data_IF_106129571050
#
_entry.id   IF_106129571050
#
_cell.length_a   1.000
_cell.length_b   1.000
_cell.length_c   1.000
_cell.angle_alpha   90.00
_cell.angle_beta   90.00
_cell.angle_gamma   90.00
#
_symmetry.space_group_name_H-M   'P 1'
#
loop_
_entity.id
_entity.type
_entity.pdbx_description
1 polymer ?
#
# COMPACT_ATOMS: atom_id res chain seq x y z
N UNK A 1 -5.03 10.33 32.25
CA UNK A 1 -5.14 10.36 30.59
C UNK A 1 -4.34 9.38 30.11
N UNK A 2 -4.88 8.96 29.27
CA UNK A 2 -3.79 7.57 28.45
C UNK A 2 -3.10 8.25 27.63
N UNK A 3 -2.42 7.69 27.37
CA UNK A 3 -1.38 7.85 25.67
C UNK A 3 -1.23 6.61 25.65
N UNK A 4 -1.50 7.12 23.84
CA UNK A 4 -1.20 6.13 22.48
C UNK A 4 -0.13 6.27 21.81
N UNK A 5 1.19 5.96 21.88
CA UNK A 5 1.85 5.99 21.14
C UNK A 5 1.93 5.02 19.59
N UNK A 6 2.21 5.57 18.54
CA UNK A 6 2.15 4.94 17.53
C UNK A 6 3.82 4.69 16.80
N UNK A 7 4.31 4.00 16.54
CA UNK A 7 5.33 3.80 16.14
C UNK A 7 5.19 2.76 14.49
N UNK A 8 5.34 3.72 13.94
CA UNK A 8 5.63 3.32 12.06
C UNK A 8 6.70 2.71 11.70
N UNK A 9 6.36 1.18 11.17
CA UNK A 9 7.87 0.90 10.22
C UNK A 9 9.02 0.52 11.63
N UNK A 10 8.79 -0.09 12.17
CA UNK A 10 10.21 -0.86 13.47
C UNK A 10 10.71 -1.30 12.42
N UNK A 11 10.37 -2.00 11.71
CA UNK A 11 11.45 -2.81 10.67
C UNK A 11 12.66 -2.07 9.89
N UNK A 12 12.44 -0.60 9.64
CA UNK A 12 13.03 0.61 9.21
C UNK A 12 14.33 0.75 9.79
N UNK A 13 14.26 0.30 11.15
CA UNK A 13 15.58 0.73 12.12
C UNK A 13 16.84 0.33 11.58
N UNK A 14 18.04 0.31 12.04
CA UNK A 14 19.27 0.18 11.75
C UNK A 14 19.34 -1.70 12.57
N UNK A 15 19.84 -2.19 11.92
CA UNK A 15 19.67 -3.34 12.70
C UNK A 15 19.72 -3.96 14.40
N UNK A 16 20.47 -2.38 15.20
CA UNK A 16 20.67 -2.81 16.53
C UNK A 16 19.39 -2.29 17.01
N UNK A 17 18.63 -1.25 16.29
CA UNK A 17 17.24 -0.81 16.77
C UNK A 17 16.08 -2.33 16.31
N UNK A 18 16.33 -2.96 15.03
CA UNK A 18 15.66 -4.00 15.18
C UNK A 18 15.78 -5.08 16.59
N UNK A 19 16.65 -5.11 17.12
CA UNK A 19 17.02 -5.80 17.96
C UNK A 19 15.59 -5.66 19.17
N UNK A 20 15.30 -5.02 19.33
CA UNK A 20 14.30 -3.62 20.09
C UNK A 20 14.02 -3.96 21.61
N UNK A 21 16.03 -3.83 21.68
CA UNK A 21 16.41 -3.76 23.26
C UNK A 21 15.88 -2.69 24.09
N UNK A 22 15.89 -1.65 23.17
CA UNK A 22 15.18 -0.40 23.56
C UNK A 22 13.39 0.03 24.32
N UNK A 23 13.10 -1.51 23.77
CA UNK A 23 11.71 -1.29 23.69
C UNK A 23 11.44 -2.02 25.12
N UNK A 24 10.80 -1.50 25.93
CA UNK A 24 10.63 -2.01 27.38
C UNK A 24 9.49 -3.05 27.63
N UNK A 25 9.70 -4.31 28.53
CA UNK A 25 9.31 -4.93 28.30
C UNK A 25 7.73 -5.23 29.31
N UNK A 26 7.55 -3.83 30.12
CA UNK A 26 6.59 -2.85 30.82
C UNK A 26 6.47 -1.82 30.61
N UNK A 27 5.34 -1.14 29.75
CA UNK A 27 4.45 -0.25 29.66
C UNK A 27 4.11 0.50 31.08
N UNK A 28 3.91 1.87 31.44
CA UNK A 28 3.25 2.17 32.31
C UNK A 28 1.80 2.18 31.82
N UNK A 29 1.35 2.18 33.17
CA UNK A 29 0.13 1.48 33.15
C UNK A 29 -1.38 2.46 32.55
N UNK A 30 -0.77 3.41 32.39
CA UNK A 30 -1.59 4.19 31.23
C UNK A 30 -0.90 4.55 29.48
N UNK A 31 -0.17 3.87 28.96
CA UNK A 31 0.17 3.71 27.89
C UNK A 31 0.45 2.55 27.18
N UNK A 32 -0.31 2.72 25.81
CA UNK A 32 -0.50 1.86 24.79
C UNK A 32 0.64 2.10 23.92
N UNK A 33 1.39 1.49 23.46
CA UNK A 33 1.87 1.38 22.22
C UNK A 33 2.12 0.20 20.82
N UNK A 34 1.45 0.93 19.84
CA UNK A 34 1.27 0.16 18.82
C UNK A 34 2.41 0.12 17.64
N UNK A 35 2.60 -0.80 17.46
CA UNK A 35 3.95 -0.73 16.13
C UNK A 35 3.18 -1.20 15.30
N UNK A 36 3.93 -1.22 14.12
CA UNK A 36 3.88 -1.69 12.37
C UNK A 36 5.62 -2.50 11.54
N UNK A 37 5.11 -3.66 11.59
CA UNK A 37 6.18 -4.12 10.63
C UNK A 37 5.83 -4.86 9.44
N UNK A 38 6.80 -5.50 8.95
CA UNK A 38 6.64 -6.46 7.68
C UNK A 38 6.63 -7.74 9.22
N UNK A 39 5.74 -8.53 8.56
CA UNK A 39 5.99 -9.84 8.92
C UNK A 39 6.98 -10.49 8.86
N UNK A 40 7.87 -10.80 7.62
CA UNK A 40 8.86 -11.57 7.30
C UNK A 40 10.28 -10.47 8.18
N UNK A 41 10.71 -8.96 8.57
CA UNK A 41 10.97 -8.36 9.21
C UNK A 41 12.15 -9.33 10.82
N UNK A 42 13.17 -8.59 10.68
CA UNK A 42 13.52 -9.13 12.24
C UNK A 42 13.03 -8.88 13.13
N UNK A 43 12.90 -7.13 13.38
CA UNK A 43 11.81 -6.83 14.43
C UNK A 43 10.53 -7.50 14.67
N UNK A 44 9.37 -7.85 13.76
CA UNK A 44 8.38 -8.97 13.87
C UNK A 44 8.80 -10.70 14.22
N UNK A 45 10.07 -10.63 14.23
CA UNK A 45 10.82 -12.39 14.85
C UNK A 45 11.18 -12.28 15.84
N UNK A 46 11.40 -11.22 16.37
CA UNK A 46 11.81 -10.78 17.99
C UNK A 46 10.90 -10.44 18.55
N UNK A 47 9.41 -9.46 17.80
CA UNK A 47 8.53 -9.63 18.73
C UNK A 47 7.64 -10.69 18.87
N UNK A 48 7.53 -11.69 18.20
CA UNK A 48 7.22 -12.70 18.12
C UNK A 48 7.96 -13.83 19.25
N UNK A 49 8.95 -14.06 19.58
CA UNK A 49 9.65 -14.39 20.70
C UNK A 49 9.45 -13.72 22.12
N UNK A 50 8.87 -12.78 22.13
CA UNK A 50 8.94 -12.27 23.45
C UNK A 50 7.78 -12.25 24.13
N UNK A 51 6.69 -12.49 22.50
CA UNK A 51 5.05 -12.58 22.90
C UNK A 51 4.89 -14.06 23.98
N UNK A 52 5.74 -14.97 23.54
CA UNK A 52 5.64 -16.24 24.07
C UNK A 52 6.23 -16.11 25.96
N UNK A 53 6.80 -14.75 25.89
CA UNK A 53 7.03 -14.70 27.74
C UNK A 53 6.32 -13.69 28.33
N UNK A 54 5.44 -12.75 27.71
CA UNK A 54 5.38 -10.94 27.77
C UNK A 54 2.88 -11.76 27.69
N UNK A 55 2.63 -11.73 28.53
CA UNK A 55 0.81 -12.06 28.16
C UNK A 55 0.39 -10.49 27.99
N UNK A 56 1.06 -9.57 27.95
CA UNK A 56 0.08 -8.19 27.56
C UNK A 56 0.94 -7.50 26.08
N UNK A 57 1.95 -8.46 25.30
CA UNK A 57 2.14 -8.44 23.75
C UNK A 57 1.18 -9.27 23.36
N UNK A 58 0.49 -8.04 22.12
CA UNK A 58 -0.77 -8.72 21.40
C UNK A 58 -0.17 -8.56 19.61
N UNK A 59 0.10 -9.76 18.86
CA UNK A 59 0.36 -9.31 17.57
C UNK A 59 -0.37 -9.92 16.34
N UNK A 60 -0.89 -9.28 15.66
CA UNK A 60 -1.83 -8.91 14.61
C UNK A 60 -1.97 -8.64 13.50
N UNK A 61 -2.03 -10.04 12.63
CA UNK A 61 -1.49 -9.78 11.23
C UNK A 61 -3.00 -9.06 10.76
N UNK A 62 -2.54 -7.64 9.30
CA UNK A 62 -2.88 -7.51 8.54
C UNK A 62 -3.25 -8.49 7.74
N UNK A 63 -4.40 -8.85 7.30
CA UNK A 63 -5.28 -9.72 6.23
C UNK A 63 -5.63 -8.98 4.97
N UNK A 64 -5.48 -9.62 3.90
CA UNK A 64 -6.08 -9.57 2.12
C UNK A 64 -7.54 -8.90 3.04
N UNK A 65 -8.01 -7.84 1.90
CA UNK A 65 -9.39 -7.32 2.05
C UNK A 65 -10.17 -8.18 1.40
N UNK A 66 -11.06 -8.57 2.43
CA UNK A 66 -12.61 -9.65 1.78
C UNK A 66 -12.93 -8.83 0.72
N UNK A 67 -13.78 -9.67 0.09
CA UNK A 67 -14.30 -9.56 -1.13
C UNK A 67 -15.01 -8.04 -1.49
N UNK A 68 -16.10 -8.01 -0.42
CA UNK A 68 -17.15 -7.14 -0.09
C UNK A 68 -16.40 -5.60 -0.39
N UNK A 69 -15.32 -6.27 1.27
CA UNK A 69 -14.22 -4.89 1.39
C UNK A 69 -13.72 -3.96 0.29
N UNK A 70 -13.27 -5.14 -1.02
CA UNK A 70 -12.44 -4.85 -2.38
C UNK A 70 -13.15 -3.91 -2.85
N UNK A 71 -14.94 -4.41 -2.98
CA UNK A 71 -15.72 -3.33 -3.45
C UNK A 71 -15.91 -2.14 -3.30
N UNK A 72 -16.27 -2.07 -2.09
CA UNK A 72 -16.20 -1.10 -1.04
C UNK A 72 -15.60 0.02 -1.10
N UNK A 73 -14.08 -0.17 -1.16
CA UNK A 73 -13.03 0.58 -1.35
C UNK A 73 -13.17 1.24 -3.14
N UNK A 74 -13.37 0.58 -3.72
CA UNK A 74 -13.51 0.84 -5.44
C UNK A 74 -14.66 1.48 -5.48
N UNK A 75 -15.67 1.18 -5.22
CA UNK A 75 -16.88 2.30 -5.28
C UNK A 75 -16.77 3.50 -4.35
N UNK A 76 -16.45 3.69 -3.50
CA UNK A 76 -15.90 4.63 -2.45
C UNK A 76 -14.82 5.40 -2.96
N UNK A 77 -14.02 4.68 -3.28
CA UNK A 77 -12.88 6.14 -4.21
C UNK A 77 -12.96 5.82 -5.49
N UNK A 78 -13.95 5.65 -6.23
CA UNK A 78 -14.26 6.17 -7.74
C UNK A 78 -15.33 7.16 -7.59
N UNK A 79 -16.49 7.48 -6.27
CA UNK A 79 -17.38 7.96 -6.18
C UNK A 79 -17.06 9.56 -5.98
N UNK A 80 -15.70 10.08 -5.38
CA UNK A 80 -14.98 11.10 -4.91
C UNK A 80 -14.56 11.66 -6.65
N UNK A 81 -14.46 10.93 -7.50
CA UNK A 81 -14.53 11.67 -8.73
C UNK A 81 -15.84 11.02 -9.73
N UNK A 82 -17.00 11.23 -9.32
CA UNK A 82 -18.31 10.57 -9.54
C UNK A 82 -18.09 9.79 -11.01
N UNK A 83 -17.02 9.13 -10.70
CA UNK A 83 -17.17 7.65 -11.80
C UNK A 83 -17.72 6.48 -10.62
N UNK A 84 -17.81 5.69 -11.71
CA UNK A 84 -18.88 4.22 -11.24
C UNK A 84 -18.23 3.28 -12.18
N UNK A 85 -17.91 1.88 -11.72
CA UNK A 85 -18.04 0.47 -12.44
C UNK A 85 -19.47 0.12 -12.97
N UNK A 86 -19.45 -0.47 -13.28
CA UNK A 86 -20.34 -1.59 -14.28
C UNK A 86 -20.83 -2.91 -13.10
N UNK A 87 -22.03 -3.04 -12.52
CA UNK A 87 -22.00 -4.34 -11.64
C UNK A 87 -23.17 -5.09 -12.61
N UNK A 88 -23.61 -4.79 -13.87
CA UNK A 88 -24.53 -5.72 -14.54
C UNK A 88 -23.69 -6.94 -14.62
N UNK A 89 -24.58 -8.10 -15.03
CA UNK A 89 -24.47 -9.57 -15.18
C UNK A 89 -23.62 -9.86 -16.66
N UNK A 90 -23.79 -8.98 -17.26
CA UNK A 90 -23.35 -8.95 -18.47
C UNK A 90 -22.38 -8.19 -18.99
N UNK A 91 -21.33 -7.08 -18.21
CA UNK A 91 -20.49 -6.36 -18.01
C UNK A 91 -19.86 -5.93 -16.80
N UNK A 92 -19.79 -7.10 -15.48
CA UNK A 92 -19.33 -7.15 -14.25
C UNK A 92 -17.75 -6.15 -14.36
N UNK A 93 -17.78 -4.90 -14.81
CA UNK A 93 -16.37 -4.48 -14.34
C UNK A 93 -15.52 -4.51 -13.02
N UNK A 94 -16.60 -4.42 -12.17
CA UNK A 94 -16.27 -4.89 -10.61
C UNK A 94 -15.44 -5.73 -10.76
N UNK A 95 -16.24 -7.46 -10.87
CA UNK A 95 -15.49 -8.12 -10.86
C UNK A 95 -14.13 -8.22 -11.28
N UNK A 96 -13.92 -8.14 -12.59
CA UNK A 96 -12.90 -7.40 -13.04
C UNK A 96 -11.56 -7.20 -12.57
N UNK A 97 -12.50 -6.04 -11.49
CA UNK A 97 -11.29 -4.98 -10.57
C UNK A 97 -10.82 -6.38 -9.96
N UNK A 98 -11.64 -6.40 -8.84
CA UNK A 98 -11.24 -6.76 -7.25
C UNK A 98 -11.14 -8.61 -7.70
N UNK A 99 -11.07 -9.02 -8.74
CA UNK A 99 -10.34 -10.48 -9.10
C UNK A 99 -8.89 -10.56 -9.23
N UNK A 100 -8.08 -8.95 -9.65
CA UNK A 100 -6.36 -9.25 -9.73
C UNK A 100 -6.24 -9.78 -8.22
N UNK A 101 -4.70 -9.91 -8.87
CA UNK A 101 -4.32 -10.89 -7.79
C UNK A 101 -3.62 -10.01 -6.25
N UNK A 102 -3.46 -8.85 -6.62
CA UNK A 102 -3.56 -7.79 -5.41
C UNK A 102 -4.43 -7.26 -4.93
N UNK A 103 -5.81 -7.42 -5.61
CA UNK A 103 -6.95 -6.55 -5.03
C UNK A 103 -7.11 -7.04 -3.47
N UNK A 104 -6.54 -7.80 -2.95
CA UNK A 104 -7.10 -8.18 -1.48
C UNK A 104 -5.76 -6.51 -0.77
N UNK A 105 -4.66 -5.62 -1.59
CA UNK A 105 -4.29 -5.03 -0.80
C UNK A 105 -4.78 -3.58 -1.10
N UNK A 106 -5.54 -2.56 -0.64
CA UNK A 106 -6.10 -1.09 -0.51
C UNK A 106 -5.17 -0.73 -1.46
N UNK A 107 -3.86 -0.54 -1.73
CA UNK A 107 -3.26 0.41 -2.80
C UNK A 107 -3.07 0.00 -3.56
N UNK A 108 -3.31 -1.35 -4.14
CA UNK A 108 -3.29 -1.93 -5.74
C UNK A 108 -4.60 -1.43 -6.15
N UNK A 109 -5.70 -1.44 -5.38
CA UNK A 109 -7.01 -0.91 -5.86
C UNK A 109 -7.02 0.53 -6.03
N UNK A 110 -6.73 1.27 -4.79
CA UNK A 110 -6.72 2.98 -5.34
C UNK A 110 -5.47 2.87 -6.50
N UNK A 111 -4.47 2.64 -6.76
CA UNK A 111 -3.48 3.03 -7.84
C UNK A 111 -3.88 2.17 -9.16
N UNK A 112 -4.88 1.35 -9.19
CA UNK A 112 -5.34 0.63 -10.04
C UNK A 112 -6.59 1.66 -10.71
N UNK A 113 -7.44 2.61 -9.76
CA UNK A 113 -8.49 3.17 -9.85
C UNK A 113 -7.78 4.74 -10.37
N UNK A 114 -6.53 4.86 -10.13
CA UNK A 114 -6.24 5.95 -10.03
C UNK A 114 -5.25 5.92 -11.94
N UNK A 115 -4.92 4.95 -11.91
CA UNK A 115 -4.33 4.53 -13.24
C UNK A 115 -5.68 4.48 -14.21
N UNK A 116 -6.32 4.32 -14.28
CA UNK A 116 -7.76 4.15 -15.01
C UNK A 116 -8.63 5.41 -15.34
N UNK A 117 -8.62 5.76 -14.17
CA UNK A 117 -8.90 7.53 -14.04
C UNK A 117 -7.96 8.28 -15.02
N UNK A 118 -6.72 8.22 -15.42
CA UNK A 118 -5.85 8.76 -15.70
C UNK A 118 -5.95 8.48 -17.47
N UNK A 119 -5.21 7.43 -17.45
CA UNK A 119 -4.93 7.08 -18.92
C UNK A 119 -6.48 6.51 -19.33
N UNK A 120 -7.50 5.99 -19.10
CA UNK A 120 -8.56 5.64 -19.91
C UNK A 120 -9.70 6.51 -20.20
N UNK A 121 -9.50 6.60 -21.53
CA UNK A 121 -11.09 6.94 -22.48
C UNK A 121 -12.04 6.15 -21.87
N UNK A 122 -13.66 6.52 -22.23
CA UNK A 122 -14.60 6.09 -22.43
C UNK A 122 -14.35 4.60 -23.58
N UNK A 123 -13.85 4.72 -24.57
CA UNK A 123 -13.52 3.30 -25.42
C UNK A 123 -12.84 2.76 -25.11
N UNK A 124 -11.70 3.02 -24.07
CA UNK A 124 -10.84 2.29 -24.21
C UNK A 124 -10.60 1.61 -22.35
N UNK A 125 -11.92 2.16 -22.10
CA UNK A 125 -11.68 1.19 -20.44
C UNK A 125 -11.75 0.32 -20.39
N UNK A 126 -13.17 -0.62 -20.73
CA UNK A 126 -13.17 -2.21 -20.88
C UNK A 126 -11.84 -2.65 -21.33
N UNK A 127 -11.23 -2.75 -22.35
CA UNK A 127 -9.77 -2.99 -22.95
C UNK A 127 -8.79 -3.03 -21.83
N UNK A 128 -8.54 -1.84 -21.25
CA UNK A 128 -7.57 -1.45 -19.76
C UNK A 128 -7.51 -2.03 -18.89
N UNK A 129 -8.77 -2.04 -18.61
CA UNK A 129 -9.15 -2.82 -17.21
C UNK A 129 -8.91 -4.21 -17.48
N UNK A 130 -9.52 -4.72 -18.68
CA UNK A 130 -8.70 -6.49 -19.11
C UNK A 130 -7.21 -6.32 -18.81
N UNK A 131 -6.59 -5.41 -19.48
CA UNK A 131 -5.39 -6.19 -19.43
C UNK A 131 -4.54 -5.38 -18.42
N UNK A 132 -5.00 -4.71 -17.70
CA UNK A 132 -4.61 -4.03 -16.20
C UNK A 132 -3.62 -4.81 -15.06
N UNK A 133 -2.49 -4.82 -14.78
CA UNK A 133 -1.69 -5.99 -14.63
C UNK A 133 -2.14 -5.94 -12.96
N UNK A 134 -1.98 -7.05 -12.51
CA UNK A 134 -2.40 -8.10 -11.60
C UNK A 134 -2.44 -7.59 -10.44
N UNK A 135 -0.82 -7.38 -10.43
CA UNK A 135 0.25 -7.14 -9.15
C UNK A 135 0.52 -5.81 -8.85
N UNK A 136 1.02 -5.24 -7.79
CA UNK A 136 1.34 -3.72 -7.82
C UNK A 136 2.68 -3.53 -7.77
N UNK A 137 3.28 -4.38 -8.26
CA UNK A 137 4.97 -3.82 -8.72
C UNK A 137 4.54 -3.93 -10.53
N UNK A 138 4.12 -4.44 -10.95
CA UNK A 138 3.58 -4.28 -12.27
C UNK A 138 2.71 -3.31 -12.91
N UNK A 139 1.94 -3.01 -12.08
CA UNK A 139 1.14 -1.59 -11.99
C UNK A 139 2.10 -0.66 -11.98
N UNK A 140 2.62 -0.20 -11.07
CA UNK A 140 3.78 1.02 -10.74
C UNK A 140 4.67 1.01 -12.31
N UNK A 141 5.18 -0.38 -12.45
CA UNK A 141 5.87 -0.29 -14.16
C UNK A 141 5.28 0.44 -15.39
N UNK A 142 3.84 0.17 -15.14
CA UNK A 142 2.66 0.42 -16.04
C UNK A 142 2.98 1.56 -16.06
N UNK A 143 2.30 1.86 -14.99
CA UNK A 143 2.55 3.86 -14.42
C UNK A 143 3.76 4.34 -14.90
N UNK A 144 4.59 3.76 -14.58
CA UNK A 144 6.46 4.47 -14.92
C UNK A 144 6.18 4.57 -16.52
N UNK A 145 5.65 3.42 -17.23
CA UNK A 145 5.96 3.29 -18.85
C UNK A 145 4.74 4.38 -19.36
N UNK A 146 3.59 4.75 -18.92
CA UNK A 146 2.84 5.48 -19.23
C UNK A 146 3.25 7.00 -19.02
N UNK A 147 3.59 7.47 -17.97
CA UNK A 147 5.02 8.74 -17.88
C UNK A 147 5.63 8.94 -19.09
N UNK A 148 6.64 7.46 -19.31
CA UNK A 148 7.37 8.18 -19.73
C UNK A 148 7.08 8.42 -21.31
N UNK A 149 5.74 7.55 -22.10
CA UNK A 149 5.59 7.82 -23.11
C UNK A 149 4.69 9.68 -23.26
N UNK A 150 3.94 9.94 -22.14
CA UNK A 150 3.80 11.08 -21.76
C UNK A 150 4.69 12.40 -21.84
N UNK A 151 5.40 12.35 -21.09
CA UNK A 151 6.79 13.50 -20.40
C UNK A 151 7.92 12.82 -20.82
N UNK A 152 8.08 12.01 -21.58
CA UNK A 152 9.68 11.42 -22.04
C UNK A 152 10.59 11.13 -21.39
N UNK A 153 10.97 9.33 -21.93
CA UNK A 153 11.53 8.65 -20.74
C UNK A 153 13.06 9.18 -20.28
N UNK A 154 14.04 10.33 -21.00
CA UNK A 154 14.92 10.80 -20.33
C UNK A 154 14.34 10.92 -18.91
N UNK A 155 13.48 12.11 -19.14
CA UNK A 155 12.77 13.29 -18.13
C UNK A 155 12.85 12.14 -16.57
N UNK A 156 11.51 11.70 -16.83
CA UNK A 156 11.04 10.58 -15.90
C UNK A 156 12.50 9.82 -15.29
N UNK A 157 13.44 9.13 -16.03
CA UNK A 157 14.99 8.29 -15.68
C UNK A 157 15.36 9.16 -14.27
N UNK A 158 15.94 9.97 -15.23
CA UNK A 158 16.78 11.85 -14.01
C UNK A 158 15.28 12.10 -12.76
N UNK A 159 14.42 12.06 -12.97
CA UNK A 159 13.33 12.63 -11.71
C UNK A 159 13.78 11.19 -11.05
N UNK A 160 13.51 9.98 -11.40
CA UNK A 160 13.72 8.43 -10.47
C UNK A 160 14.66 8.54 -10.08
N UNK A 161 16.01 8.97 -10.87
CA UNK A 161 17.38 8.35 -10.47
C UNK A 161 17.79 9.82 -9.28
N UNK A 162 17.18 10.83 -9.38
CA UNK A 162 17.20 11.89 -8.20
C UNK A 162 16.43 11.34 -7.16
N UNK A 163 15.53 10.98 -7.13
CA UNK A 163 14.51 10.40 -5.97
C UNK A 163 14.80 9.20 -5.56
N UNK A 164 16.08 8.55 -5.88
CA UNK A 164 16.59 7.14 -5.73
C UNK A 164 18.15 7.93 -4.53
N UNK A 165 18.83 8.66 -5.04
CA UNK A 165 20.11 8.89 -4.95
C UNK A 165 19.59 10.21 -3.18
N UNK A 166 18.50 10.42 -3.55
CA UNK A 166 18.40 11.72 -2.53
C UNK A 166 17.84 11.06 -1.21
N UNK A 167 18.34 11.17 0.15
CA UNK A 167 18.06 10.62 1.57
C UNK A 167 16.89 11.08 1.93
N UNK A 168 16.87 12.55 1.62
CA UNK A 168 15.69 13.24 2.37
C UNK A 168 14.49 13.32 1.88
N UNK A 169 14.57 12.98 0.43
CA UNK A 169 13.66 13.14 -0.81
C UNK A 169 14.07 14.45 -1.67
N UNK A 170 13.46 15.25 -2.86
CA UNK A 170 13.46 15.88 -3.60
C UNK A 170 12.85 17.13 -2.88
N UNK A 171 13.39 18.14 -2.79
CA UNK A 171 12.71 20.04 -2.83
C UNK A 171 12.11 20.16 -4.26
N UNK A 172 11.19 21.10 -4.05
CA UNK A 172 11.07 22.15 -5.46
C UNK A 172 11.77 22.70 -5.93
N UNK A 173 13.17 23.10 -5.78
CA UNK A 173 14.34 23.86 -5.60
C UNK A 173 15.68 22.50 -6.07
N UNK A 174 15.36 21.51 -6.40
CA UNK A 174 16.28 20.57 -6.97
C UNK A 174 16.00 20.06 -8.03
#
# INVERSE_FOLDING_TARGET
>A
RDFILLLDGIDYLDSDGQLLDWLPLHLPKRLRLICTASESSHASKVLLERQAFDNKLYLENLIALPQSEKESVVRHYLSLFGKTLDESSFNNQMLLMVTKKDSGIPMYLRLACDFLRTYASFETFVPMLQSLPTSSVLLLQEVIIQMENEYGSILIQSALTLLCITKEGLDDRD
#
